data_IF_993664227755
#
_entry.id   IF_993664227755
#
_cell.length_a   1.000
_cell.length_b   1.000
_cell.length_c   1.000
_cell.angle_alpha   90.00
_cell.angle_beta   90.00
_cell.angle_gamma   90.00
#
_symmetry.space_group_name_H-M   'P 1'
#
loop_
_entity.id
_entity.type
_entity.pdbx_description
1 polymer ?
#
# COMPACT_ATOMS: atom_id res chain seq x y z
N UNK A 1 -7.67 -15.95 2.48
CA UNK A 1 -9.68 -16.16 3.09
C UNK A 1 -10.18 -14.74 3.09
N UNK A 2 -8.98 -13.31 3.15
CA UNK A 2 -9.49 -12.03 2.33
C UNK A 2 -10.17 -11.66 1.03
N UNK A 3 -9.64 -12.64 0.25
CA UNK A 3 -9.93 -12.87 -1.41
C UNK A 3 -11.62 -13.37 -1.68
N UNK A 4 -12.00 -14.57 -0.90
CA UNK A 4 -13.10 -14.94 -0.61
C UNK A 4 -14.11 -13.84 -0.24
N UNK A 5 -13.90 -13.25 1.00
CA UNK A 5 -14.99 -11.88 1.60
C UNK A 5 -14.96 -10.86 0.92
N UNK A 6 -14.06 -10.32 -0.01
CA UNK A 6 -14.17 -9.31 -0.99
C UNK A 6 -14.77 -9.68 -2.11
N UNK A 7 -14.39 -10.66 -2.92
CA UNK A 7 -15.70 -11.46 -3.90
C UNK A 7 -16.98 -11.50 -3.65
N UNK A 8 -17.69 -11.96 -2.73
CA UNK A 8 -18.81 -12.06 -1.75
C UNK A 8 -19.39 -10.47 -1.73
N UNK A 9 -18.85 -9.58 -1.33
CA UNK A 9 -19.60 -8.52 -1.00
C UNK A 9 -19.29 -7.55 -2.08
N UNK A 10 -18.43 -7.85 -3.02
CA UNK A 10 -18.66 -7.22 -4.90
C UNK A 10 -20.01 -7.82 -4.96
N UNK A 11 -20.04 -9.19 -5.48
CA UNK A 11 -21.40 -9.48 -5.90
C UNK A 11 -22.62 -9.21 -5.49
N UNK A 12 -22.65 -8.47 -4.02
CA UNK A 12 -23.62 -7.76 -3.50
C UNK A 12 -24.07 -6.35 -3.25
N UNK A 13 -23.04 -5.67 -3.44
CA UNK A 13 -22.94 -4.71 -3.77
C UNK A 13 -22.63 -4.08 -4.99
N UNK A 14 -22.73 -3.23 -5.40
CA UNK A 14 -22.01 -2.70 -6.71
C UNK A 14 -21.57 -1.63 -6.52
N UNK A 15 -21.70 -0.22 -5.16
CA UNK A 15 -21.15 0.43 -4.62
C UNK A 15 -19.78 -0.13 -3.41
N UNK A 16 -19.34 -1.63 -3.69
CA UNK A 16 -18.52 -1.87 -2.95
C UNK A 16 -17.19 -0.94 -3.26
N UNK A 17 -16.57 -0.81 -4.41
CA UNK A 17 -15.33 -0.39 -4.52
C UNK A 17 -15.34 1.02 -4.09
N UNK A 18 -16.32 1.97 -4.49
CA UNK A 18 -16.58 3.04 -3.78
C UNK A 18 -16.34 3.54 -2.46
N UNK A 19 -17.30 2.86 -1.78
CA UNK A 19 -16.83 2.50 -0.24
C UNK A 19 -15.60 1.94 0.47
N UNK A 20 -15.30 0.83 -0.17
CA UNK A 20 -13.92 0.47 0.01
C UNK A 20 -13.09 1.35 -0.28
N UNK A 21 -12.83 1.80 -1.33
CA UNK A 21 -11.96 3.23 -1.40
C UNK A 21 -11.55 4.30 -0.40
N UNK A 22 -12.69 4.39 0.38
CA UNK A 22 -13.21 6.00 1.73
C UNK A 22 -12.72 5.01 2.27
N UNK A 23 -12.82 3.85 2.81
CA UNK A 23 -12.34 3.34 3.65
C UNK A 23 -10.83 2.89 3.78
N UNK A 24 -10.50 2.10 3.02
CA UNK A 24 -8.77 2.69 2.53
C UNK A 24 -8.17 3.40 2.53
N UNK A 25 -8.93 4.76 2.82
CA UNK A 25 -8.35 6.13 2.68
C UNK A 25 -8.14 6.41 3.84
N UNK A 26 -9.52 6.15 4.57
CA UNK A 26 -9.56 6.46 6.18
C UNK A 26 -8.77 6.13 7.01
N UNK A 27 -8.32 4.61 6.75
CA UNK A 27 -7.76 3.35 7.12
C UNK A 27 -5.98 4.23 7.49
N UNK A 28 -5.36 4.49 6.17
CA UNK A 28 -4.22 5.36 6.21
C UNK A 28 -4.54 6.48 6.58
N UNK A 29 -5.53 7.50 7.02
CA UNK A 29 -5.39 8.57 8.20
C UNK A 29 -5.29 8.32 9.39
N UNK A 30 -5.82 6.83 9.50
CA UNK A 30 -6.23 6.90 10.75
C UNK A 30 -4.73 6.41 11.77
N UNK A 31 -3.87 5.34 10.61
CA UNK A 31 -2.59 4.79 10.57
C UNK A 31 -1.57 5.90 10.92
N UNK A 32 -1.61 7.32 10.16
CA UNK A 32 -0.70 8.17 10.07
C UNK A 32 -0.86 8.41 11.43
N UNK A 33 -2.18 9.05 11.75
CA UNK A 33 -2.46 9.47 13.01
C UNK A 33 -2.04 8.85 14.30
N UNK A 34 -2.48 7.37 14.57
CA UNK A 34 -1.86 6.66 15.71
C UNK A 34 -0.38 6.70 15.89
N UNK A 35 0.54 7.07 15.02
CA UNK A 35 1.95 6.65 14.92
C UNK A 35 2.61 8.13 15.31
N UNK A 36 1.60 9.39 15.16
CA UNK A 36 2.17 10.89 15.46
C UNK A 36 2.88 11.05 14.04
N UNK A 37 2.75 10.29 12.70
CA UNK A 37 3.02 10.95 11.39
C UNK A 37 2.62 12.27 11.08
N UNK A 38 3.57 13.44 10.87
CA UNK A 38 3.37 14.77 10.55
C UNK A 38 2.79 14.48 8.79
N UNK A 39 1.69 14.44 8.31
CA UNK A 39 1.48 14.66 7.23
C UNK A 39 -0.07 15.42 6.69
N UNK A 40 -0.10 16.23 5.33
CA UNK A 40 -1.06 16.75 4.42
C UNK A 40 -2.33 15.68 3.86
N UNK A 41 -3.16 16.01 4.72
CA UNK A 41 -4.61 15.75 3.82
C UNK A 41 -4.68 16.05 2.37
N UNK A 42 -5.68 15.15 1.65
CA UNK A 42 -6.45 15.88 0.31
C UNK A 42 -6.99 17.39 0.85
N UNK A 43 -7.79 17.48 1.44
CA UNK A 43 -8.26 18.70 2.22
C UNK A 43 -7.42 19.79 2.36
N UNK A 44 -5.97 19.72 2.86
CA UNK A 44 -5.41 20.61 3.37
C UNK A 44 -4.48 21.30 1.89
N UNK A 45 -3.99 20.05 0.85
CA UNK A 45 -3.64 19.85 -0.09
C UNK A 45 -4.45 20.69 -0.95
N UNK A 46 -5.30 20.58 -1.32
CA UNK A 46 -6.52 21.34 -2.04
C UNK A 46 -6.54 23.29 -1.39
N UNK A 47 -7.09 23.09 -0.18
CA UNK A 47 -6.62 24.32 0.05
C UNK A 47 -5.61 24.92 -0.01
N UNK A 48 -4.14 24.93 -0.17
CA UNK A 48 -2.96 25.32 -0.69
C UNK A 48 -2.90 26.14 -1.89
N UNK A 49 -3.70 24.75 -2.79
CA UNK A 49 -4.05 25.30 -4.40
C UNK A 49 -4.90 26.44 -4.38
N UNK A 50 -5.76 26.28 -3.52
CA UNK A 50 -7.30 27.63 -3.63
C UNK A 50 -6.10 28.98 -3.57
N UNK A 51 -5.36 29.07 -2.74
CA UNK A 51 -4.39 30.00 -2.36
C UNK A 51 -3.21 30.30 -3.25
N UNK A 52 -3.09 29.53 -4.16
CA UNK A 52 -2.13 29.80 -4.93
C UNK A 52 -3.05 30.40 -6.00
N UNK A 53 -4.44 29.70 -6.70
CA UNK A 53 -5.79 29.67 -7.31
C UNK A 53 -5.22 28.77 -8.95
N UNK A 54 -5.01 28.02 -8.14
CA UNK A 54 -4.43 26.36 -9.09
C UNK A 54 -5.37 25.28 -8.91
N UNK A 55 -5.48 24.94 -10.12
CA UNK A 55 -6.43 23.31 -10.63
C UNK A 55 -5.67 22.52 -10.68
N UNK A 56 -5.58 21.22 -9.92
CA UNK A 56 -4.36 20.41 -10.40
C UNK A 56 -5.28 19.42 -9.69
N UNK A 57 -4.95 17.73 -10.09
CA UNK A 57 -4.83 17.00 -9.43
C UNK A 57 -4.40 16.34 -8.21
N UNK A 58 -4.66 16.17 -6.78
CA UNK A 58 -4.32 16.30 -5.52
C UNK A 58 -3.81 14.81 -4.94
N UNK A 59 -3.07 14.29 -4.59
CA UNK A 59 -3.25 12.96 -4.00
C UNK A 59 -3.39 12.58 -2.29
N UNK A 60 -3.97 11.76 -2.16
CA UNK A 60 -4.76 11.52 -1.01
C UNK A 60 -3.95 12.02 0.25
N UNK A 61 -2.49 12.12 0.64
CA UNK A 61 -2.10 12.55 1.65
C UNK A 61 -0.48 12.94 0.74
N UNK A 62 0.44 14.24 1.88
CA UNK A 62 1.73 14.34 1.65
C UNK A 62 2.86 14.12 3.17
N UNK A 63 3.31 13.53 3.51
CA UNK A 63 4.43 13.28 4.19
C UNK A 63 5.73 14.47 3.78
N UNK A 64 5.82 15.54 4.43
CA UNK A 64 6.99 16.32 4.22
C UNK A 64 7.83 16.23 5.52
N UNK A 65 9.04 16.12 5.37
CA UNK A 65 9.71 15.92 6.07
C UNK A 65 11.63 16.08 5.50
N UNK A 66 12.39 15.16 5.15
CA UNK A 66 13.50 15.28 4.93
C UNK A 66 12.97 14.91 3.45
N UNK A 67 12.20 14.67 3.17
CA UNK A 67 12.07 14.29 1.67
C UNK A 67 10.60 14.50 1.54
N UNK A 68 9.57 14.76 0.84
CA UNK A 68 8.42 14.62 0.23
C UNK A 68 7.63 13.13 -0.24
N UNK A 69 6.99 12.59 0.26
CA UNK A 69 6.54 11.64 -0.04
C UNK A 69 5.10 11.61 -0.42
N UNK A 70 5.01 11.83 -1.62
CA UNK A 70 3.13 11.89 -1.66
C UNK A 70 2.50 10.30 -2.00
N UNK A 71 1.85 10.43 -1.34
CA UNK A 71 0.53 9.22 -1.55
C UNK A 71 -0.51 9.23 -1.90
N UNK A 72 -0.33 7.92 -2.85
CA UNK A 72 -2.23 8.14 -3.47
C UNK A 72 -2.84 6.44 -2.89
N UNK A 73 -3.63 6.22 -2.60
CA UNK A 73 -4.50 5.16 -2.11
C UNK A 73 -5.18 4.64 -3.23
N UNK A 74 -5.26 3.16 -3.83
CA UNK A 74 -6.03 2.71 -4.68
C UNK A 74 -6.68 1.51 -4.29
N UNK A 75 -7.73 1.51 -4.16
CA UNK A 75 -8.78 0.00 -3.90
C UNK A 75 -8.55 -1.06 -5.19
N UNK A 76 -7.15 -1.54 -5.84
CA UNK A 76 -6.98 -2.46 -6.75
C UNK A 76 -6.68 -3.31 -6.39
N UNK A 77 -7.66 -4.38 -6.99
CA UNK A 77 -7.54 -6.06 -6.93
C UNK A 77 -7.05 -6.49 -8.20
N UNK A 78 -6.00 -7.42 -8.20
CA UNK A 78 -5.82 -7.74 -9.85
C UNK A 78 -7.07 -8.52 -10.47
N UNK A 79 -7.13 -7.91 -11.37
CA UNK A 79 -8.08 -8.86 -13.00
C UNK A 79 -7.52 -9.99 -13.32
N UNK A 80 -8.27 -10.97 -13.24
CA UNK A 80 -7.61 -11.75 -13.69
C UNK A 80 -7.00 -12.23 -14.74
N UNK A 81 -7.48 -11.28 -15.85
CA UNK A 81 -6.59 -10.40 -16.89
C UNK A 81 -5.01 -10.41 -16.66
N UNK A 82 -4.75 -9.80 -15.41
CA UNK A 82 -3.95 -9.18 -15.44
C UNK A 82 -2.51 -10.04 -14.78
N UNK A 83 -3.21 -11.58 -14.29
CA UNK A 83 -2.79 -12.36 -13.74
C UNK A 83 -2.12 -13.10 -14.65
N UNK A 84 -2.75 -13.37 -15.78
CA UNK A 84 -2.50 -14.54 -17.20
C UNK A 84 -2.22 -14.15 -18.11
N UNK A 85 -2.17 -12.19 -18.35
CA UNK A 85 -1.85 -11.75 -19.74
C UNK A 85 0.00 -11.74 -19.83
N UNK A 86 0.62 -11.74 -20.70
CA UNK A 86 1.91 -11.42 -21.13
C UNK A 86 1.69 -10.02 -22.05
N UNK A 87 0.90 -9.90 -22.79
CA UNK A 87 0.82 -8.95 -23.67
C UNK A 87 0.76 -7.51 -22.91
N UNK A 88 1.72 -6.63 -23.22
CA UNK A 88 1.77 -5.02 -22.69
C UNK A 88 1.15 -4.04 -23.01
N UNK A 89 0.13 -4.65 -23.82
CA UNK A 89 -1.07 -3.55 -24.58
C UNK A 89 -2.29 -4.32 -23.28
N UNK A 90 -2.37 -5.35 -23.49
CA UNK A 90 -3.15 -5.96 -22.37
C UNK A 90 -3.07 -5.55 -20.82
N UNK A 91 -1.92 -5.82 -20.86
CA UNK A 91 -1.54 -5.21 -19.19
C UNK A 91 -1.80 -3.92 -19.17
N UNK A 92 -0.98 -2.96 -20.08
CA UNK A 92 -1.70 -1.39 -19.89
C UNK A 92 -2.94 -1.21 -19.76
N UNK A 93 -3.63 -1.20 -20.79
CA UNK A 93 -5.68 -1.11 -20.78
C UNK A 93 -5.81 -1.55 -19.33
N UNK A 94 -5.69 -2.49 -19.02
CA UNK A 94 -6.00 -3.70 -17.77
C UNK A 94 -5.68 -2.24 -16.50
N UNK A 95 -4.24 -2.02 -16.35
CA UNK A 95 -3.38 -0.77 -15.16
C UNK A 95 -3.72 0.51 -15.47
N UNK A 96 -4.17 0.98 -16.73
CA UNK A 96 -4.38 2.24 -17.34
C UNK A 96 -5.37 3.48 -16.18
N UNK A 97 -6.30 2.75 -16.00
CA UNK A 97 -7.16 2.79 -15.16
C UNK A 97 -6.90 3.35 -13.69
N UNK A 98 -5.96 2.93 -13.30
CA UNK A 98 -5.51 3.06 -11.64
C UNK A 98 -4.00 3.26 -11.77
N UNK A 99 -3.34 2.03 -12.16
CA UNK A 99 -1.82 2.59 -11.78
C UNK A 99 -1.04 3.86 -12.64
N UNK A 100 -1.18 3.77 -14.00
CA UNK A 100 -0.65 4.53 -14.63
C UNK A 100 -1.58 6.26 -14.27
N UNK A 101 -2.82 6.39 -14.01
CA UNK A 101 -3.45 7.42 -13.66
C UNK A 101 -2.56 7.69 -12.19
N UNK A 102 -2.22 6.90 -11.48
CA UNK A 102 -2.02 7.73 -10.27
C UNK A 102 -0.33 8.07 -10.29
N UNK A 103 0.33 7.55 -11.00
CA UNK A 103 1.64 8.06 -11.63
C UNK A 103 1.20 9.67 -11.72
N UNK A 104 0.62 9.60 -13.14
CA UNK A 104 0.33 11.10 -13.14
C UNK A 104 -0.41 11.84 -12.03
N UNK A 105 -1.41 11.58 -11.37
CA UNK A 105 -1.41 12.12 -10.44
C UNK A 105 -0.60 13.16 -9.37
N UNK A 106 0.07 11.52 -9.18
CA UNK A 106 1.50 12.35 -7.96
C UNK A 106 2.27 13.41 -9.26
N UNK A 107 2.70 12.99 -10.57
CA UNK A 107 3.38 14.08 -11.07
C UNK A 107 2.92 15.41 -11.19
N UNK A 108 1.79 15.73 -11.27
CA UNK A 108 0.80 17.10 -11.35
C UNK A 108 0.65 17.64 -10.23
N UNK A 109 0.87 16.50 -9.14
CA UNK A 109 0.44 17.23 -7.57
C UNK A 109 1.34 18.22 -7.27
N UNK A 110 2.45 17.24 -7.30
CA UNK A 110 4.15 17.84 -7.21
C UNK A 110 4.65 19.49 -8.09
N UNK A 111 4.57 18.78 -9.33
CA UNK A 111 4.56 19.93 -10.29
C UNK A 111 3.73 21.29 -9.92
N UNK A 112 2.58 20.78 -9.07
CA UNK A 112 1.65 22.14 -9.07
C UNK A 112 2.32 23.00 -7.50
N UNK A 113 2.54 21.74 -6.89
CA UNK A 113 3.17 22.30 -5.61
C UNK A 113 4.13 23.17 -5.07
N UNK A 114 5.08 22.63 -6.85
CA UNK A 114 6.83 22.97 -6.52
C UNK A 114 6.35 24.20 -7.38
N UNK A 115 6.06 24.74 -8.26
CA UNK A 115 5.62 25.83 -9.23
C UNK A 115 4.82 26.98 -8.40
N UNK A 116 4.21 26.32 -7.23
CA UNK A 116 3.82 27.04 -5.95
C UNK A 116 4.73 27.46 -4.85
N UNK A 117 5.66 27.24 -5.16
CA UNK A 117 6.26 27.23 -4.26
C UNK A 117 6.25 27.03 -2.38
N UNK A 118 5.28 26.06 -2.31
CA UNK A 118 4.74 25.75 -1.00
C UNK A 118 5.53 25.10 -0.25
N UNK A 119 6.43 24.30 -0.70
CA UNK A 119 7.83 23.52 0.06
C UNK A 119 8.95 23.82 -0.56
N UNK A 120 9.98 23.88 0.36
CA UNK A 120 11.70 24.17 -0.28
C UNK A 120 11.80 23.00 -1.27
N UNK A 121 13.01 23.41 -1.45
CA UNK A 121 13.86 22.13 -2.42
C UNK A 121 14.14 20.78 -1.84
N UNK A 122 13.63 19.86 -2.15
CA UNK A 122 13.61 18.52 -1.41
C UNK A 122 13.80 17.01 -2.66
N UNK A 123 14.21 16.09 -2.40
CA UNK A 123 13.76 15.19 -2.96
C UNK A 123 11.87 14.78 -3.06
N UNK A 124 11.78 14.31 -3.75
CA UNK A 124 10.16 13.66 -3.92
C UNK A 124 10.19 12.07 -4.41
N UNK A 125 9.08 11.56 -3.84
CA UNK A 125 8.95 10.46 -3.50
C UNK A 125 7.29 10.00 -3.90
N UNK A 126 7.25 8.84 -4.56
CA UNK A 126 5.35 8.85 -4.37
C UNK A 126 5.39 7.25 -4.29
N UNK A 127 4.55 7.14 -3.18
CA UNK A 127 3.99 5.85 -3.23
C UNK A 127 2.38 5.73 -3.49
N UNK A 128 2.33 4.75 -3.96
CA UNK A 128 0.99 4.18 -4.92
C UNK A 128 0.54 2.87 -3.75
N UNK A 129 -0.53 3.10 -2.70
CA UNK A 129 -1.01 2.34 -2.11
C UNK A 129 -1.92 1.55 -2.32
N UNK A 130 -1.94 0.11 -2.63
CA UNK A 130 -2.93 -0.98 -3.03
C UNK A 130 -2.96 -1.71 -2.28
N UNK A 131 -3.96 -2.29 -2.13
CA UNK A 131 -5.09 -3.17 -0.92
C UNK A 131 -4.26 -4.68 -1.47
N UNK A 132 -3.83 -5.30 -3.24
CA UNK A 132 -3.51 -6.26 -2.78
C UNK A 132 -1.66 -5.90 -4.03
N UNK A 133 -1.31 -7.18 -3.80
CA UNK A 133 0.24 -6.61 -4.87
C UNK A 133 0.16 -7.29 -6.46
N UNK A 134 0.27 -6.38 -7.08
CA UNK A 134 0.62 -7.07 -8.33
C UNK A 134 1.55 -7.43 -9.02
N UNK A 135 2.54 -7.52 -7.73
CA UNK A 135 3.74 -7.69 -8.39
C UNK A 135 4.56 -7.12 -9.51
N UNK A 136 4.23 -5.92 -9.17
CA UNK A 136 4.62 -4.60 -10.01
C UNK A 136 5.09 -3.32 -8.91
N UNK A 137 6.28 -3.77 -8.41
CA UNK A 137 7.01 -2.83 -7.17
C UNK A 137 7.24 -1.67 -7.41
N UNK A 138 7.35 -0.96 -8.91
CA UNK A 138 8.22 0.47 -9.15
C UNK A 138 7.86 0.72 -10.32
N UNK A 139 7.58 2.15 -10.38
CA UNK A 139 7.55 2.93 -11.60
C UNK A 139 8.78 2.68 -12.71
N UNK A 140 9.56 2.26 -12.83
CA UNK A 140 10.70 1.76 -13.73
C UNK A 140 10.49 0.28 -14.07
N UNK A 141 9.56 -0.69 -13.40
CA UNK A 141 8.99 -1.94 -13.88
C UNK A 141 7.17 -1.40 -14.69
N UNK A 142 6.93 -0.59 -14.63
CA UNK A 142 5.60 -0.18 -15.26
C UNK A 142 6.41 0.47 -16.74
N UNK A 143 7.35 1.33 -16.71
CA UNK A 143 8.01 2.04 -17.70
C UNK A 143 8.52 0.64 -19.03
N UNK A 144 9.47 -0.09 -18.22
CA UNK A 144 10.18 -0.92 -19.01
C UNK A 144 9.53 -1.89 -19.58
N UNK A 145 8.46 -2.74 -19.07
CA UNK A 145 7.62 -3.60 -18.98
C UNK A 145 6.25 -3.56 -19.62
N UNK A 146 5.41 -2.21 -19.28
CA UNK A 146 4.22 -2.40 -19.61
C UNK A 146 4.27 -0.91 -20.50
N UNK A 147 4.27 -0.16 -20.17
CA UNK A 147 4.53 1.78 -20.89
C UNK A 147 6.01 2.38 -20.95
N UNK A 148 6.35 2.11 -22.07
CA UNK A 148 8.27 2.51 -22.23
C UNK A 148 7.54 4.03 -22.50
N UNK A 149 6.60 4.43 -23.22
CA UNK A 149 6.69 6.12 -23.57
C UNK A 149 6.50 6.56 -22.33
N UNK A 150 5.63 6.46 -20.88
CA UNK A 150 5.64 7.33 -19.71
C UNK A 150 6.66 8.29 -19.88
N UNK A 151 7.78 8.07 -19.24
CA UNK A 151 8.77 9.26 -19.16
C UNK A 151 8.39 10.20 -20.58
N UNK A 152 8.53 10.03 -21.51
CA UNK A 152 7.62 10.76 -22.78
C UNK A 152 6.66 11.71 -22.67
N UNK A 153 5.84 11.03 -21.91
CA UNK A 153 4.37 11.81 -21.96
C UNK A 153 4.68 12.75 -20.52
N UNK A 154 5.41 12.48 -19.66
CA UNK A 154 5.06 12.95 -18.65
C UNK A 154 6.17 14.36 -18.93
N UNK A 155 7.06 14.67 -19.68
CA UNK A 155 7.90 15.44 -20.07
C UNK A 155 6.99 16.33 -20.76
N UNK A 156 6.06 15.47 -21.82
CA UNK A 156 5.59 16.22 -22.94
C UNK A 156 4.34 17.44 -21.90
N UNK A 157 3.84 16.38 -21.26
CA UNK A 157 2.97 17.28 -20.18
C UNK A 157 3.39 18.22 -19.28
N UNK A 158 4.55 18.21 -18.30
CA UNK A 158 4.42 19.18 -17.86
C UNK A 158 6.28 19.79 -18.03
N UNK A 159 7.08 19.46 -19.00
CA UNK A 159 8.61 19.89 -19.44
C UNK A 159 9.06 18.93 -19.18
N UNK A 160 9.43 18.67 -17.86
CA UNK A 160 10.25 17.95 -17.31
C UNK A 160 9.66 16.66 -16.13
N UNK A 161 9.89 15.92 -15.39
CA UNK A 161 9.77 15.07 -14.93
C UNK A 161 9.71 15.32 -12.90
N UNK A 162 8.55 16.02 -12.40
CA UNK A 162 8.70 16.03 -11.07
C UNK A 162 9.06 15.35 -10.04
N UNK A 163 8.65 14.36 -10.15
CA UNK A 163 8.92 12.78 -9.42
C UNK A 163 10.06 12.10 -10.20
N UNK A 164 11.07 11.64 -10.26
CA UNK A 164 12.28 10.79 -10.93
C UNK A 164 10.98 9.27 -10.97
N UNK A 165 11.08 8.87 -11.88
CA UNK A 165 10.58 7.16 -12.23
C UNK A 165 11.25 5.90 -11.38
N UNK A 166 12.23 6.48 -11.05
CA UNK A 166 12.78 5.72 -9.97
C UNK A 166 12.26 6.26 -8.56
N UNK A 167 12.06 6.66 -8.50
CA UNK A 167 11.30 7.48 -6.81
C UNK A 167 9.82 6.78 -6.51
N UNK A 168 9.35 6.04 -7.33
CA UNK A 168 8.06 5.88 -7.25
C UNK A 168 8.22 4.04 -7.25
N UNK A 169 6.95 3.77 -6.28
CA UNK A 169 7.16 2.44 -5.57
C UNK A 169 5.31 2.29 -5.53
N UNK A 170 4.91 0.92 -5.92
CA UNK A 170 3.77 0.42 -5.21
C UNK A 170 3.81 -0.52 -4.23
N UNK A 171 3.45 -0.17 -3.14
CA UNK A 171 3.14 -0.64 -1.86
C UNK A 171 2.06 -1.74 -1.52
N UNK A 172 2.08 -2.53 -1.04
CA UNK A 172 0.62 -2.95 0.04
C UNK A 172 0.55 -2.08 1.15
N UNK A 173 -0.90 -2.20 1.32
CA UNK A 173 -1.25 -1.82 3.19
C UNK A 173 -0.54 -2.08 3.99
N UNK A 174 -0.31 -3.55 3.68
CA UNK A 174 0.58 -4.01 4.90
C UNK A 174 1.94 -3.48 4.99
N UNK A 175 2.25 -2.92 3.51
CA UNK A 175 4.03 -2.13 3.54
C UNK A 175 3.74 -1.51 4.15
N UNK A 176 2.83 -0.42 4.13
CA UNK A 176 2.99 0.90 4.36
C UNK A 176 2.15 0.77 6.12
N UNK A 177 1.83 -0.33 7.01
CA UNK A 177 1.83 -0.55 8.25
C UNK A 177 2.70 -0.49 8.70
N UNK A 178 4.00 -1.28 7.88
CA UNK A 178 5.38 -2.01 8.51
C UNK A 178 6.41 -0.67 8.06
N UNK A 179 6.15 0.14 7.41
CA UNK A 179 7.11 1.14 7.16
C UNK A 179 6.87 2.61 8.51
N UNK A 180 5.12 2.21 8.69
CA UNK A 180 4.69 3.31 9.70
C UNK A 180 5.64 2.99 10.78
N UNK A 181 5.36 1.49 10.84
CA UNK A 181 6.01 0.65 12.42
C UNK A 181 7.23 1.25 12.71
N UNK A 182 8.17 0.81 11.66
CA UNK A 182 9.83 0.61 11.93
C UNK A 182 9.65 2.52 12.55
N UNK A 183 9.16 4.04 11.33
CA UNK A 183 9.60 4.90 12.05
C UNK A 183 9.15 5.33 13.20
N UNK A 184 8.08 4.46 13.80
CA UNK A 184 7.39 5.02 15.14
C UNK A 184 8.74 4.21 16.01
N UNK A 185 9.42 3.19 15.53
CA UNK A 185 10.26 2.78 16.45
C UNK A 185 11.84 3.37 16.75
N UNK A 186 12.10 4.35 15.90
CA UNK A 186 12.97 5.31 15.34
C UNK A 186 14.19 4.97 14.76
N UNK A 187 13.80 3.38 14.04
CA UNK A 187 15.31 2.73 13.47
C UNK A 187 15.35 3.10 12.51
N UNK A 188 14.84 3.55 11.39
CA UNK A 188 14.98 4.12 10.03
C UNK A 188 13.78 4.87 9.51
N UNK A 189 14.33 6.17 9.02
CA UNK A 189 12.93 6.95 8.65
C UNK A 189 12.63 6.27 7.31
N UNK A 190 11.34 6.37 6.48
CA UNK A 190 10.07 6.20 5.67
C UNK A 190 11.64 6.41 4.32
N UNK A 191 12.38 7.84 4.43
CA UNK A 191 12.70 8.89 3.81
C UNK A 191 14.35 7.93 3.55
N UNK A 192 14.76 6.91 4.69
CA UNK A 192 15.96 6.17 4.26
C UNK A 192 15.66 5.53 4.03
N UNK A 193 15.07 4.21 4.29
CA UNK A 193 14.11 3.12 3.21
C UNK A 193 14.09 3.31 2.01
N UNK A 194 12.98 4.49 1.72
CA UNK A 194 12.51 4.37 0.29
C UNK A 194 14.19 5.14 -0.40
N UNK A 195 15.71 5.67 0.07
CA UNK A 195 16.31 5.76 -0.44
C UNK A 195 17.85 4.86 -1.00
N UNK A 196 17.37 4.35 0.14
CA UNK A 196 18.17 2.82 0.07
C UNK A 196 17.57 1.91 -0.84
N UNK A 197 16.00 1.47 -1.14
CA UNK A 197 15.59 0.56 -2.00
C UNK A 197 15.91 1.51 -3.34
N UNK A 198 16.26 2.91 -3.45
CA UNK A 198 16.01 3.12 -5.15
C UNK A 198 17.68 3.10 -5.26
N UNK A 199 18.50 2.67 -3.95
CA UNK A 199 20.19 2.36 -4.57
C UNK A 199 20.25 0.91 -4.87
N UNK A 200 19.37 0.21 -3.83
CA UNK A 200 19.40 -1.77 -3.95
C UNK A 200 18.54 -1.53 -5.71
N UNK A 201 17.24 -1.31 -6.33
CA UNK A 201 17.17 -1.05 -7.65
C UNK A 201 17.50 -0.58 -8.73
N UNK A 202 18.98 0.41 -8.42
CA UNK A 202 19.78 0.39 -9.45
C UNK A 202 20.79 -0.57 -10.01
N UNK A 203 21.11 -2.16 -9.21
CA UNK A 203 21.35 -3.00 -9.99
C UNK A 203 21.09 -4.16 -9.60
N UNK A 204 20.48 -4.89 -11.13
CA UNK A 204 19.85 -5.96 -11.20
C UNK A 204 19.87 -6.83 -10.30
N UNK A 205 21.06 -7.50 -9.80
CA UNK A 205 21.87 -8.31 -8.53
C UNK A 205 21.16 -8.07 -7.09
N UNK A 206 20.43 -6.38 -6.88
CA UNK A 206 20.07 -6.25 -5.64
C UNK A 206 19.06 -6.05 -5.57
N UNK A 207 18.11 -5.46 -6.83
CA UNK A 207 16.52 -5.30 -7.00
C UNK A 207 15.37 -5.89 -6.16
N UNK A 208 14.72 -5.92 -5.98
CA UNK A 208 13.60 -6.66 -5.28
C UNK A 208 12.31 -6.58 -5.88
N UNK A 209 11.91 -8.23 -5.84
CA UNK A 209 10.67 -7.77 -6.95
C UNK A 209 9.23 -6.92 -5.93
N UNK A 210 9.39 -7.46 -4.58
CA UNK A 210 8.29 -6.41 -3.78
C UNK A 210 9.10 -5.78 -2.91
N UNK A 211 7.87 -4.55 -2.99
CA UNK A 211 8.99 -3.35 -1.89
C UNK A 211 8.70 -3.98 -0.64
N UNK A 212 7.87 -5.33 -0.16
CA UNK A 212 8.06 -5.89 0.80
C UNK A 212 9.77 -6.60 1.55
N UNK A 213 10.21 -7.07 0.50
CA UNK A 213 11.81 -7.20 0.75
C UNK A 213 12.70 -6.23 0.90
N UNK A 214 12.80 -4.89 0.47
CA UNK A 214 13.26 -3.50 0.69
C UNK A 214 13.19 -3.77 2.49
N UNK A 215 11.68 -3.73 2.87
CA UNK A 215 11.38 -3.49 4.24
C UNK A 215 12.04 -4.62 5.31
N UNK A 216 11.96 -6.01 4.70
CA UNK A 216 12.96 -6.75 5.32
C UNK A 216 14.11 -7.18 5.94
N UNK A 217 14.93 -5.89 5.03
CA UNK A 217 16.02 -6.03 4.92
C UNK A 217 16.69 -5.25 6.02
N UNK A 218 15.26 -3.97 6.01
CA UNK A 218 15.56 -3.00 7.51
C UNK A 218 15.50 -3.35 8.71
N UNK A 219 15.29 -5.06 8.89
CA UNK A 219 14.82 -5.20 10.04
C UNK A 219 13.21 -5.04 10.69
N UNK A 220 12.68 -5.16 9.72
CA UNK A 220 11.32 -4.99 10.22
C UNK A 220 10.66 -5.46 11.62
N UNK A 221 9.74 -4.72 11.73
CA UNK A 221 9.59 -5.04 13.26
C UNK A 221 8.90 -6.35 13.23
N UNK A 222 9.56 -7.42 14.37
CA UNK A 222 9.54 -9.06 14.38
C UNK A 222 7.49 -8.90 14.61
N UNK A 223 6.70 -8.67 13.54
CA UNK A 223 5.63 -8.57 12.99
C UNK A 223 4.67 -10.04 13.46
N UNK A 224 5.45 -10.63 13.81
CA UNK A 224 5.45 -12.47 14.13
C UNK A 224 5.13 -12.10 16.08
N UNK A 225 5.14 -10.92 16.32
CA UNK A 225 4.93 -11.13 17.83
C UNK A 225 3.63 -10.19 18.27
N UNK A 226 3.33 -9.11 17.57
CA UNK A 226 2.32 -8.10 17.28
C UNK A 226 1.15 -8.67 16.41
N UNK A 227 1.30 -8.98 15.40
CA UNK A 227 0.17 -9.68 14.54
C UNK A 227 0.12 -10.91 15.24
N UNK A 228 1.10 -11.60 16.28
CA UNK A 228 0.70 -13.02 16.92
C UNK A 228 -0.33 -12.45 18.16
N UNK A 229 -0.24 -11.24 18.86
CA UNK A 229 -0.78 -10.69 19.71
C UNK A 229 -2.38 -10.63 19.40
N UNK A 230 -2.25 -9.55 18.45
CA UNK A 230 -3.55 -9.29 18.29
C UNK A 230 -4.14 -10.48 17.56
N UNK A 231 -3.60 -11.64 16.46
CA UNK A 231 -4.50 -13.06 16.30
C UNK A 231 -4.68 -13.53 17.45
N UNK A 232 -4.10 -13.23 18.47
CA UNK A 232 -5.02 -14.22 19.92
C UNK A 232 -6.00 -13.24 20.58
N UNK A 233 -6.02 -11.58 20.56
CA UNK A 233 -6.73 -11.05 20.66
C UNK A 233 -8.58 -11.27 20.12
N UNK A 234 -8.57 -10.81 18.51
CA UNK A 234 -9.10 -11.08 17.72
C UNK A 234 -10.00 -12.57 17.79
N UNK A 235 -9.24 -13.72 18.54
CA UNK A 235 -9.62 -15.04 18.20
C UNK A 235 -10.14 -14.96 19.63
N UNK A 236 -9.86 -14.62 20.63
CA UNK A 236 -10.43 -14.50 22.25
C UNK A 236 -11.60 -13.83 22.03
N UNK A 237 -12.23 -12.25 21.43
CA UNK A 237 -13.18 -11.89 21.36
C UNK A 237 -13.75 -12.81 20.57
N UNK A 238 -13.55 -13.28 19.28
CA UNK A 238 -14.55 -14.17 18.51
C UNK A 238 -14.96 -15.46 19.34
N UNK A 239 -13.89 -16.19 20.15
CA UNK A 239 -14.43 -17.44 21.21
C UNK A 239 -15.57 -16.65 22.40
N UNK A 240 -14.97 -15.23 22.40
CA UNK A 240 -16.39 -15.32 23.55
C UNK A 240 -17.66 -14.92 23.13
N UNK A 241 -17.33 -14.34 22.19
CA UNK A 241 -18.65 -14.08 20.74
C UNK A 241 -19.42 -15.49 20.93
N UNK A 242 -18.96 -16.58 20.38
CA UNK A 242 -19.33 -17.68 20.27
C UNK A 242 -19.63 -18.55 21.64
N UNK A 243 -19.27 -18.06 22.45
CA UNK A 243 -19.60 -18.80 23.90
C UNK A 243 -20.54 -18.21 24.47
N UNK A 244 -20.41 -17.06 24.26
CA UNK A 244 -22.10 -16.56 25.07
C UNK A 244 -23.36 -16.63 24.26
N UNK A 245 -22.82 -17.05 23.13
CA UNK A 245 -24.35 -17.04 21.94
C UNK A 245 -24.24 -18.44 21.78
N UNK A 246 -23.50 -19.10 22.52
CA UNK A 246 -23.46 -21.11 22.52
C UNK A 246 -25.38 -21.78 22.55
N UNK A 247 -25.90 -20.73 23.63
CA UNK A 247 -27.39 -21.41 23.05
C UNK A 247 -27.80 -21.24 21.91
N UNK A 248 -27.34 -20.86 20.76
CA UNK A 248 -28.37 -20.55 19.56
C UNK A 248 -27.23 -21.28 18.93
N UNK A 249 -26.01 -22.13 19.38
CA UNK A 249 -25.53 -23.27 18.37
C UNK A 249 -25.68 -24.64 18.67
N UNK A 250 -25.70 -25.39 18.21
CA UNK A 250 -26.44 -26.75 18.31
C UNK A 250 -25.38 -27.62 19.24
N UNK A 251 -24.69 -27.21 19.97
CA UNK A 251 -24.15 -27.72 21.18
C UNK A 251 -22.42 -28.33 20.88
N UNK A 252 -21.95 -28.73 19.77
CA UNK A 252 -20.78 -29.06 18.64
C UNK A 252 -19.77 -28.67 18.86
N UNK A 253 -19.63 -26.95 19.79
CA UNK A 253 -18.32 -26.28 20.24
C UNK A 253 -17.26 -27.18 20.32
N UNK A 254 -17.55 -27.98 21.58
CA UNK A 254 -15.90 -28.50 22.35
C UNK A 254 -15.62 -29.57 21.10
N UNK A 255 -16.65 -30.10 20.30
CA UNK A 255 -15.77 -30.72 19.11
C UNK A 255 -14.86 -30.55 17.96
N UNK A 256 -15.02 -28.81 17.92
CA UNK A 256 -14.51 -28.50 17.06
C UNK A 256 -13.02 -27.27 17.90
N UNK A 257 -13.38 -27.37 18.81
CA UNK A 257 -11.73 -26.94 19.83
C UNK A 257 -11.07 -28.88 19.83
N UNK A 258 -12.01 -29.47 20.51
CA UNK A 258 -11.33 -30.94 20.24
C UNK A 258 -10.20 -31.60 19.29
N UNK A 259 -10.49 -31.51 17.75
CA UNK A 259 -10.11 -31.54 16.82
C UNK A 259 -8.86 -30.59 16.52
N UNK A 260 -8.99 -29.51 16.70
CA UNK A 260 -7.75 -28.41 16.88
C UNK A 260 -6.80 -28.67 18.07
N UNK A 261 -7.14 -28.97 18.93
CA UNK A 261 -5.74 -29.88 19.73
C UNK A 261 -5.38 -30.73 19.55
N UNK A 262 -5.59 -31.44 18.67
CA UNK A 262 -5.23 -32.47 17.94
C UNK A 262 -3.99 -32.15 16.51
N UNK A 263 -4.38 -31.12 15.88
CA UNK A 263 -3.98 -30.35 15.01
C UNK A 263 -2.12 -29.63 15.54
N UNK A 264 -2.29 -29.15 16.54
CA UNK A 264 -1.05 -28.52 17.34
C UNK A 264 0.12 -29.68 17.60
N UNK A 265 -0.97 -30.56 18.16
CA UNK A 265 0.00 -32.41 18.43
C UNK A 265 0.64 -32.75 17.35
N UNK A 266 -0.16 -32.74 16.16
CA UNK A 266 0.50 -33.43 14.94
C UNK A 266 1.51 -32.40 14.35
N UNK A 267 1.71 -31.11 14.48
CA UNK A 267 2.32 -30.18 13.84
C UNK A 267 3.96 -30.50 14.49
N UNK A 268 3.86 -30.57 15.78
CA UNK A 268 5.01 -30.78 17.02
C UNK A 268 5.81 -31.91 16.49
N UNK A 269 5.31 -32.78 16.35
CA UNK A 269 5.82 -34.40 15.38
C UNK A 269 6.68 -34.07 14.22
N UNK A 270 6.03 -33.17 13.59
CA UNK A 270 7.16 -33.12 12.22
C UNK A 270 8.21 -32.12 12.08
N UNK A 271 8.36 -31.75 13.28
CA UNK A 271 9.54 -30.42 13.57
C UNK A 271 11.16 -31.76 14.36
N UNK A 272 10.50 -32.65 14.19
CA UNK A 272 11.63 -33.56 15.15
C UNK A 272 12.11 -34.70 14.06
N UNK A 273 11.50 -34.85 13.59
CA UNK A 273 12.07 -35.75 12.76
C UNK A 273 13.31 -34.91 11.17
#
# INVERSE_FOLDING_TARGET
>A
MSDFTSRLLKSKDIYFKDNFGITMENYVAELFTKHNLSHFTEKEIGDMYKRMGKKAKIVDFIINEDAKIYLDSKAIEPNALVSTSHDPDVLKRSLEASYIKAIFQGQECCHALTQGKMFGPSENFLLIVVHQDHYISSGIRIEELIYPDLSKEIIEKFGHIPIPIKNIYYITIDDLEMLVAIESQKKYSICEILRDAVILDEKPETSCMLFSMHIEKCGGPNLNNDMRDRCKYDFDEGMNFILENSKYWNGKIYEFMHQRGKLKLSTHKKQKM
#
